data_IF_204466975690
#
_entry.id   IF_204466975690
#
_cell.length_a   1.000
_cell.length_b   1.000
_cell.length_c   1.000
_cell.angle_alpha   90.00
_cell.angle_beta   90.00
_cell.angle_gamma   90.00
#
_symmetry.space_group_name_H-M   'P 1'
#
loop_
_entity.id
_entity.type
_entity.pdbx_description
1 polymer ?
#
# COMPACT_ATOMS: atom_id res chain seq x y z
N UNK A 1 -32.43 -18.69 41.77
CA UNK A 1 -32.58 -18.50 40.21
C UNK A 1 -31.72 -17.97 39.56
N UNK A 2 -31.86 -19.17 38.23
CA UNK A 2 -30.69 -19.42 37.82
C UNK A 2 -30.33 -18.48 36.75
N UNK A 3 -29.00 -18.23 37.34
CA UNK A 3 -27.92 -17.53 36.35
C UNK A 3 -27.74 -17.94 35.06
N UNK A 4 -27.98 -17.35 33.91
CA UNK A 4 -27.60 -17.89 32.60
C UNK A 4 -26.27 -17.32 31.72
N UNK A 5 -25.30 -18.66 31.78
CA UNK A 5 -23.21 -17.95 31.75
C UNK A 5 -24.02 -18.30 30.20
N UNK A 6 -23.21 -17.20 29.88
CA UNK A 6 -22.95 -17.36 28.14
C UNK A 6 -21.68 -17.28 27.90
N UNK A 7 -21.88 -18.50 26.89
CA UNK A 7 -20.18 -19.58 26.71
C UNK A 7 -19.59 -18.34 25.81
N UNK A 8 -17.80 -18.49 26.83
CA UNK A 8 -16.72 -17.54 26.24
C UNK A 8 -16.04 -18.78 24.96
N UNK A 9 -15.98 -18.10 24.09
CA UNK A 9 -15.48 -18.55 22.97
C UNK A 9 -14.04 -18.86 23.05
N UNK A 10 -13.17 -19.94 22.61
CA UNK A 10 -11.63 -19.68 23.15
C UNK A 10 -11.05 -18.84 21.98
N UNK A 11 -9.83 -18.24 22.71
CA UNK A 11 -9.14 -17.16 21.63
C UNK A 11 -8.14 -18.19 21.00
N UNK A 12 -8.42 -18.42 19.51
CA UNK A 12 -7.89 -18.43 18.50
C UNK A 12 -6.52 -17.81 19.03
N UNK A 13 -5.05 -18.20 19.19
CA UNK A 13 -4.08 -17.50 18.90
C UNK A 13 -3.58 -17.88 17.20
N UNK A 14 -4.00 -16.48 16.72
CA UNK A 14 -2.98 -15.91 15.77
C UNK A 14 -1.82 -16.04 15.58
N UNK A 15 -1.05 -17.19 14.97
CA UNK A 15 0.49 -16.98 14.84
C UNK A 15 0.59 -16.46 13.21
N UNK A 16 0.99 -14.98 13.04
CA UNK A 16 1.62 -14.75 11.75
C UNK A 16 3.26 -15.28 11.76
N UNK A 17 3.00 -16.02 10.55
CA UNK A 17 4.31 -16.59 9.87
C UNK A 17 5.14 -15.36 9.70
N UNK A 18 6.43 -15.02 10.15
CA UNK A 18 7.29 -13.87 10.12
C UNK A 18 7.78 -14.12 8.75
N UNK A 19 7.76 -13.87 7.25
CA UNK A 19 8.36 -13.78 6.06
C UNK A 19 9.87 -13.57 6.14
N UNK A 20 10.92 -14.42 6.62
CA UNK A 20 12.63 -14.10 6.42
C UNK A 20 12.83 -15.64 5.97
N UNK A 21 13.22 -15.05 4.39
CA UNK A 21 13.77 -16.22 3.42
C UNK A 21 15.12 -16.44 3.97
N UNK A 22 15.99 -17.61 4.75
CA UNK A 22 17.29 -17.43 4.72
C UNK A 22 17.66 -18.01 3.25
N UNK A 23 18.93 -16.85 2.83
CA UNK A 23 19.71 -17.26 1.24
C UNK A 23 20.81 -18.24 2.03
N UNK A 24 21.29 -19.30 1.83
CA UNK A 24 22.40 -19.95 1.26
C UNK A 24 23.57 -19.85 1.17
N UNK A 25 24.82 -19.60 2.04
CA UNK A 25 25.88 -18.99 2.01
C UNK A 25 26.58 -20.06 0.74
N UNK A 26 26.65 -19.65 0.13
CA UNK A 26 28.18 -19.53 -0.94
C UNK A 26 29.48 -19.53 -0.60
N UNK A 27 30.19 -20.37 -0.37
CA UNK A 27 31.91 -20.38 -0.31
C UNK A 27 32.66 -20.17 -1.58
N UNK A 28 33.81 -19.42 -1.00
CA UNK A 28 34.90 -19.23 -2.42
C UNK A 28 35.10 -20.40 -3.11
N UNK A 29 35.46 -20.36 -4.61
CA UNK A 29 36.61 -20.78 -5.33
C UNK A 29 36.26 -20.55 -6.69
N UNK A 30 37.01 -19.78 -7.55
CA UNK A 30 37.59 -19.58 -8.54
C UNK A 30 36.79 -19.94 -9.81
N UNK A 31 37.25 -19.15 -11.20
CA UNK A 31 37.01 -19.01 -12.12
C UNK A 31 36.71 -19.94 -13.37
N UNK A 32 35.79 -19.94 -14.26
CA UNK A 32 36.17 -19.35 -15.94
C UNK A 32 34.39 -19.66 -16.61
N UNK A 33 34.68 -19.03 -17.65
CA UNK A 33 33.66 -18.56 -18.33
C UNK A 33 32.91 -19.79 -19.24
N UNK A 34 31.59 -20.01 -19.50
CA UNK A 34 31.41 -20.40 -20.78
C UNK A 34 29.23 -20.23 -20.45
N UNK A 35 29.07 -19.68 -21.52
CA UNK A 35 27.45 -19.34 -21.68
C UNK A 35 26.56 -20.85 -22.18
N UNK A 36 25.17 -20.77 -21.50
CA UNK A 36 24.00 -21.59 -21.80
C UNK A 36 23.29 -21.72 -21.23
N UNK A 37 21.87 -21.29 -21.21
CA UNK A 37 20.82 -21.59 -20.71
C UNK A 37 20.81 -22.95 -20.75
N UNK A 38 20.49 -23.70 -19.59
CA UNK A 38 19.89 -25.16 -19.34
C UNK A 38 18.65 -24.57 -18.42
N UNK A 39 17.31 -25.46 -18.56
CA UNK A 39 16.03 -25.70 -17.50
C UNK A 39 16.67 -27.00 -16.87
N UNK A 40 16.66 -27.43 -15.22
CA UNK A 40 16.52 -28.51 -14.60
C UNK A 40 15.78 -27.88 -13.53
N UNK A 41 14.27 -28.75 -13.35
CA UNK A 41 14.02 -30.39 -13.24
C UNK A 41 14.38 -30.58 -11.83
N UNK A 42 13.82 -30.53 -10.77
CA UNK A 42 14.08 -31.05 -9.24
C UNK A 42 13.68 -32.85 -9.71
N UNK A 43 15.23 -33.46 -9.33
CA UNK A 43 14.50 -35.09 -9.07
C UNK A 43 14.88 -34.74 -7.60
N UNK A 44 13.91 -36.05 -7.09
CA UNK A 44 13.64 -36.43 -5.56
C UNK A 44 14.05 -37.57 -5.02
N UNK A 45 15.09 -37.90 -4.30
CA UNK A 45 14.73 -39.14 -4.10
C UNK A 45 14.51 -39.17 -2.47
N UNK A 46 14.07 -40.24 -2.03
CA UNK A 46 13.33 -41.74 -2.04
C UNK A 46 13.51 -42.56 -0.56
N UNK A 47 12.05 -42.84 -0.47
CA UNK A 47 11.55 -43.80 0.41
C UNK A 47 11.31 -43.34 1.65
N UNK A 48 10.27 -44.21 1.91
CA UNK A 48 9.68 -45.66 1.44
C UNK A 48 7.97 -45.57 2.85
N UNK A 49 7.09 -45.87 1.75
CA UNK A 49 5.88 -46.30 2.92
C UNK A 49 4.77 -46.03 2.08
N UNK A 50 3.93 -47.51 1.96
CA UNK A 50 2.68 -47.13 0.56
C UNK A 50 1.46 -47.41 1.46
N UNK A 51 0.93 -46.50 0.80
CA UNK A 51 -0.99 -46.44 1.20
C UNK A 51 -1.58 -45.86 -0.23
N UNK A 52 -2.50 -46.97 -0.98
CA UNK A 52 -3.13 -46.35 -1.75
C UNK A 52 -4.36 -45.60 -1.15
N UNK A 53 -4.19 -44.23 -1.60
CA UNK A 53 -5.08 -43.49 -1.70
C UNK A 53 -5.67 -42.67 -3.09
N UNK A 54 -6.69 -42.86 -3.54
CA UNK A 54 -6.95 -41.60 -4.41
C UNK A 54 -6.69 -40.61 -5.24
N UNK A 55 -6.13 -40.10 -5.89
CA UNK A 55 -5.80 -38.53 -6.42
C UNK A 55 -7.00 -37.91 -6.48
N UNK A 56 -7.55 -37.15 -5.95
CA UNK A 56 -8.23 -35.77 -5.76
C UNK A 56 -7.51 -35.20 -7.27
N UNK A 57 -7.96 -35.05 -8.45
CA UNK A 57 -8.02 -34.50 -9.87
C UNK A 57 -8.03 -32.53 -9.05
N UNK A 58 -6.37 -31.83 -9.17
CA UNK A 58 -6.07 -30.57 -8.93
C UNK A 58 -7.43 -30.18 -9.63
N UNK A 59 -8.34 -29.59 -9.03
CA UNK A 59 -9.19 -28.49 -9.53
C UNK A 59 -8.70 -27.16 -9.18
N UNK A 60 -8.26 -26.69 -10.63
CA UNK A 60 -7.68 -25.47 -11.06
C UNK A 60 -9.11 -24.84 -11.12
N UNK A 61 -9.56 -24.47 -9.76
CA UNK A 61 -10.80 -23.39 -9.78
C UNK A 61 -10.47 -21.96 -10.59
N UNK A 62 -11.65 -21.69 -11.90
CA UNK A 62 -11.24 -20.67 -12.86
C UNK A 62 -10.99 -19.61 -11.64
N UNK A 63 -10.18 -18.93 -11.90
CA UNK A 63 -9.59 -17.33 -11.17
C UNK A 63 -11.07 -16.33 -12.20
N UNK A 64 -12.50 -16.33 -11.33
CA UNK A 64 -13.59 -15.23 -11.41
C UNK A 64 -12.75 -14.10 -11.36
N UNK A 65 -12.71 -13.73 -12.60
CA UNK A 65 -11.97 -12.11 -12.51
C UNK A 65 -13.35 -11.63 -12.48
N UNK A 66 -13.10 -10.62 -11.22
CA UNK A 66 -14.05 -9.87 -11.10
C UNK A 66 -14.89 -8.89 -12.00
N UNK A 67 -16.19 -8.81 -12.11
CA UNK A 67 -16.44 -8.01 -13.26
C UNK A 67 -15.69 -6.71 -12.99
N UNK A 68 -15.56 -5.85 -14.30
CA UNK A 68 -14.46 -4.85 -14.13
C UNK A 68 -15.22 -4.02 -14.13
N UNK A 69 -15.76 -3.01 -13.22
CA UNK A 69 -16.46 -1.49 -13.69
C UNK A 69 -15.86 -1.06 -14.90
N UNK A 70 -16.84 -1.08 -15.81
CA UNK A 70 -16.45 -0.32 -17.29
C UNK A 70 -16.07 0.80 -16.91
N UNK A 71 -17.22 2.05 -15.94
CA UNK A 71 -16.80 3.47 -16.00
C UNK A 71 -17.51 4.01 -16.90
N UNK A 72 -17.46 5.47 -16.96
CA UNK A 72 -17.90 6.16 -18.12
C UNK A 72 -16.93 5.90 -19.42
N UNK A 73 -16.93 5.43 -20.69
CA UNK A 73 -16.39 5.07 -22.02
C UNK A 73 -16.48 6.31 -23.20
N UNK A 74 -17.93 7.51 -22.81
CA UNK A 74 -17.67 7.86 -23.62
C UNK A 74 -17.58 9.55 -23.87
N UNK A 75 -16.39 9.54 -24.35
CA UNK A 75 -15.71 10.80 -25.10
C UNK A 75 -16.21 11.82 -25.30
N UNK A 76 -16.51 12.63 -24.87
CA UNK A 76 -17.15 14.40 -24.83
C UNK A 76 -16.02 15.03 -25.49
N UNK A 77 -16.05 15.86 -26.63
CA UNK A 77 -14.96 16.41 -26.95
C UNK A 77 -13.41 16.22 -26.46
N UNK A 78 -12.98 14.29 -26.94
CA UNK A 78 -12.14 13.91 -26.78
C UNK A 78 -11.77 13.85 -25.40
N UNK A 79 -12.32 13.52 -24.51
CA UNK A 79 -12.16 13.63 -22.84
C UNK A 79 -13.26 12.41 -22.47
N UNK A 80 -13.08 11.26 -21.60
CA UNK A 80 -13.90 10.96 -20.76
C UNK A 80 -13.53 10.51 -19.16
N UNK A 81 -14.19 10.67 -18.17
CA UNK A 81 -13.77 10.87 -16.79
C UNK A 81 -14.76 9.52 -16.19
N UNK A 82 -13.31 8.29 -16.53
CA UNK A 82 -14.31 7.13 -16.66
C UNK A 82 -14.75 6.64 -14.89
N UNK A 83 -13.62 6.82 -13.97
CA UNK A 83 -14.31 6.32 -12.53
C UNK A 83 -15.33 7.22 -11.95
N UNK A 84 -14.92 8.67 -12.38
CA UNK A 84 -16.32 9.81 -11.36
C UNK A 84 -16.92 9.94 -12.19
N UNK A 85 -18.41 10.54 -12.16
CA UNK A 85 -19.57 10.78 -12.69
C UNK A 85 -19.56 12.35 -12.31
N UNK A 86 -19.79 13.03 -13.13
CA UNK A 86 -19.81 14.84 -12.86
C UNK A 86 -20.59 15.04 -11.70
N UNK A 87 -20.07 16.31 -10.48
CA UNK A 87 -20.60 16.39 -9.25
C UNK A 87 -20.71 15.33 -8.45
N UNK A 88 -20.11 14.37 -8.50
CA UNK A 88 -20.05 13.10 -7.29
C UNK A 88 -19.13 13.30 -6.51
N UNK A 89 -19.75 13.63 -5.17
CA UNK A 89 -18.91 13.50 -3.96
C UNK A 89 -18.68 12.51 -3.28
N UNK A 90 -16.94 12.47 -2.67
CA UNK A 90 -16.30 11.64 -2.36
C UNK A 90 -15.70 12.33 -0.85
N UNK A 91 -15.14 11.02 0.33
CA UNK A 91 -14.67 11.27 1.62
C UNK A 91 -13.51 11.59 1.84
N UNK A 92 -12.64 11.58 0.68
CA UNK A 92 -11.06 11.88 1.10
C UNK A 92 -10.49 12.54 0.03
N UNK A 93 -9.49 13.37 1.09
CA UNK A 93 -8.78 14.67 -0.06
C UNK A 93 -8.34 13.95 -1.07
N UNK A 94 -7.61 13.19 -1.58
CA UNK A 94 -6.99 12.86 -2.98
C UNK A 94 -7.15 11.80 -3.62
N UNK A 95 -8.48 12.42 -4.79
CA UNK A 95 -8.97 10.78 -5.84
C UNK A 95 -7.49 10.68 -6.83
N UNK A 96 -7.55 9.68 -7.37
CA UNK A 96 -7.08 9.04 -8.72
C UNK A 96 -7.78 9.65 -9.75
N UNK A 97 -8.29 10.10 -10.50
CA UNK A 97 -8.46 10.44 -11.93
C UNK A 97 -8.21 9.70 -12.97
N UNK A 98 -8.78 8.73 -12.92
CA UNK A 98 -8.72 7.38 -14.52
C UNK A 98 -9.77 8.20 -15.65
N UNK A 99 -8.62 8.39 -16.58
CA UNK A 99 -9.42 9.08 -17.68
C UNK A 99 -9.40 8.72 -19.01
N UNK A 100 -10.02 8.82 -20.06
CA UNK A 100 -9.84 8.77 -21.45
C UNK A 100 -9.70 9.38 -22.07
N UNK A 101 -8.96 9.40 -23.29
CA UNK A 101 -8.54 10.06 -24.32
C UNK A 101 -8.65 9.96 -25.68
N UNK A 102 -8.96 10.18 -26.48
CA UNK A 102 -8.01 10.13 -28.09
C UNK A 102 -6.69 9.68 -27.83
N UNK A 103 -6.45 8.79 -28.93
CA UNK A 103 -4.83 8.27 -28.67
C UNK A 103 -4.10 9.15 -29.52
N UNK A 104 -3.76 10.01 -30.07
CA UNK A 104 -3.08 10.86 -30.24
C UNK A 104 -2.42 12.09 -29.45
N UNK A 105 -3.14 12.04 -27.85
CA UNK A 105 -3.21 12.83 -27.03
C UNK A 105 -1.88 11.82 -26.17
N UNK A 106 -1.01 12.61 -26.05
CA UNK A 106 0.49 12.38 -25.43
C UNK A 106 0.17 13.35 -23.74
N UNK A 107 -0.91 14.13 -23.50
CA UNK A 107 -0.52 14.54 -22.49
C UNK A 107 -1.88 15.63 -22.13
N UNK A 108 -2.09 15.14 -20.77
CA UNK A 108 -3.22 16.26 -20.40
C UNK A 108 -2.95 17.13 -18.64
N UNK A 109 -3.24 17.66 -19.31
CA UNK A 109 -3.30 19.37 -18.28
C UNK A 109 -4.74 19.85 -17.39
N UNK A 110 -4.47 19.66 -16.23
CA UNK A 110 -5.77 19.96 -15.22
C UNK A 110 -5.08 21.13 -14.64
N UNK A 111 -6.21 21.89 -14.53
CA UNK A 111 -6.14 22.92 -13.65
C UNK A 111 -7.07 23.13 -12.68
N UNK A 112 -6.56 23.38 -11.63
CA UNK A 112 -7.49 22.60 -10.08
C UNK A 112 -7.24 23.93 -9.11
N UNK A 113 -7.82 24.82 -8.68
CA UNK A 113 -7.91 26.01 -7.65
C UNK A 113 -6.71 26.74 -7.74
N UNK A 114 -6.49 26.80 -9.03
CA UNK A 114 -4.98 27.56 -9.99
C UNK A 114 -4.37 27.13 -9.68
N UNK A 115 -4.09 26.06 -9.39
CA UNK A 115 -2.62 25.05 -9.63
C UNK A 115 -2.89 24.04 -10.79
N UNK A 116 -1.75 24.14 -11.67
CA UNK A 116 -1.55 23.39 -12.84
C UNK A 116 -0.75 22.05 -12.52
N UNK A 117 -2.04 21.01 -12.75
CA UNK A 117 -1.21 19.12 -12.68
C UNK A 117 -1.25 18.91 -14.27
N UNK A 118 -0.06 18.27 -14.10
CA UNK A 118 0.40 17.18 -15.61
C UNK A 118 1.07 16.24 -15.36
N UNK A 119 -0.35 15.14 -16.49
CA UNK A 119 0.31 13.71 -16.55
C UNK A 119 0.60 13.16 -17.90
N UNK A 120 1.64 12.46 -18.28
CA UNK A 120 1.19 11.54 -19.52
C UNK A 120 -0.04 10.87 -19.62
N UNK A 121 -0.71 10.94 -20.84
CA UNK A 121 -1.67 10.14 -21.68
C UNK A 121 -0.67 9.14 -22.80
N UNK A 122 -1.19 7.85 -22.68
CA UNK A 122 -1.08 6.91 -23.76
C UNK A 122 -1.73 6.08 -23.75
N UNK A 123 -2.14 5.63 -25.18
CA UNK A 123 -3.13 4.92 -25.94
C UNK A 123 -4.73 4.82 -25.49
N UNK A 124 -4.58 6.07 -25.33
CA UNK A 124 -6.32 6.68 -25.15
C UNK A 124 -6.49 6.94 -23.37
N UNK A 125 -5.42 6.37 -22.98
CA UNK A 125 -5.67 6.88 -20.98
C UNK A 125 -4.51 7.83 -20.16
N UNK A 126 -5.30 8.07 -19.03
CA UNK A 126 -4.51 8.68 -18.05
C UNK A 126 -4.87 8.41 -16.39
N UNK A 127 -4.01 8.88 -16.08
CA UNK A 127 -4.09 8.61 -14.12
C UNK A 127 -3.23 9.49 -13.64
N UNK A 128 -3.73 10.60 -13.18
CA UNK A 128 -3.62 11.60 -12.00
C UNK A 128 -4.20 11.94 -10.85
N UNK A 129 -3.35 12.27 -9.91
CA UNK A 129 -3.73 12.60 -8.31
C UNK A 129 -4.24 13.85 -8.17
N UNK A 130 -5.07 14.04 -7.79
CA UNK A 130 -5.61 15.88 -8.07
C UNK A 130 -6.10 15.99 -6.22
N UNK A 131 -5.27 17.02 -5.69
CA UNK A 131 -5.53 17.20 -3.74
C UNK A 131 -6.89 18.08 -4.14
N UNK A 132 -8.19 17.53 -3.60
CA UNK A 132 -8.93 18.45 -3.16
C UNK A 132 -9.15 19.60 -2.44
N UNK A 133 -10.05 20.44 -1.94
CA UNK A 133 -9.89 21.20 -0.75
C UNK A 133 -11.72 20.53 -0.46
N UNK A 134 -11.83 20.77 0.41
CA UNK A 134 -13.16 21.13 1.19
C UNK A 134 -13.82 21.41 0.07
N UNK A 135 -15.42 21.02 -0.10
CA UNK A 135 -16.22 21.96 -0.75
C UNK A 135 -16.09 21.23 -2.31
N UNK A 136 -16.58 22.05 -3.02
CA UNK A 136 -16.96 21.98 -5.01
C UNK A 136 -15.36 22.29 -5.36
N UNK A 137 -14.83 21.63 -6.07
CA UNK A 137 -13.49 21.78 -6.80
C UNK A 137 -13.88 21.48 -8.47
N UNK A 138 -14.15 22.42 -8.86
CA UNK A 138 -14.16 22.53 -10.39
C UNK A 138 -12.82 22.69 -11.21
N UNK A 139 -12.45 21.09 -12.49
CA UNK A 139 -11.01 21.39 -12.80
C UNK A 139 -11.70 21.61 -14.18
N UNK A 140 -10.96 22.38 -14.51
CA UNK A 140 -10.71 22.45 -16.52
C UNK A 140 -9.69 21.43 -16.67
N UNK A 141 -10.09 20.36 -17.69
CA UNK A 141 -9.16 19.80 -18.10
C UNK A 141 -9.05 19.77 -19.86
N UNK A 142 -7.86 20.04 -20.03
CA UNK A 142 -7.40 20.25 -21.26
C UNK A 142 -6.46 19.41 -21.81
N UNK A 143 -7.28 18.56 -23.47
CA UNK A 143 -6.14 17.51 -24.10
C UNK A 143 -5.90 17.79 -25.51
N UNK A 144 -4.77 18.04 -25.60
CA UNK A 144 -4.25 18.46 -26.55
C UNK A 144 -5.58 20.17 -27.06
N UNK A 145 -6.20 20.26 -27.80
CA UNK A 145 -6.94 21.27 -28.39
C UNK A 145 -8.07 22.11 -27.87
N UNK A 146 -8.51 20.69 -26.89
CA UNK A 146 -9.70 21.03 -26.09
C UNK A 146 -9.81 21.19 -24.91
N UNK A 147 -10.59 21.66 -24.17
CA UNK A 147 -10.86 21.90 -22.65
C UNK A 147 -12.42 21.43 -22.13
N UNK A 148 -12.56 21.36 -21.19
CA UNK A 148 -13.54 20.37 -20.50
C UNK A 148 -13.51 20.74 -18.87
N UNK A 149 -14.72 20.80 -18.86
CA UNK A 149 -14.92 21.04 -17.08
C UNK A 149 -15.39 19.74 -16.84
N UNK A 150 -14.77 19.83 -15.36
CA UNK A 150 -15.56 18.83 -14.34
C UNK A 150 -15.25 19.52 -13.01
N UNK A 151 -16.33 18.19 -12.53
CA UNK A 151 -16.33 18.84 -11.05
C UNK A 151 -16.45 17.75 -10.12
N UNK A 152 -15.43 17.85 -8.69
CA UNK A 152 -15.81 16.68 -8.04
C UNK A 152 -16.05 17.82 -6.45
N UNK A 153 -16.91 16.96 -5.36
CA UNK A 153 -17.24 17.52 -4.57
C UNK A 153 -16.67 16.89 -2.68
N UNK A 154 -15.29 17.62 -2.67
CA UNK A 154 -15.05 16.29 -1.49
C UNK A 154 -15.71 16.68 0.01
N UNK A 155 -16.13 16.16 0.66
CA UNK A 155 -16.82 15.99 1.87
C UNK A 155 -16.12 15.74 3.13
N UNK A 156 -15.24 15.99 3.76
CA UNK A 156 -14.66 15.37 5.03
C UNK A 156 -15.49 14.28 5.57
N UNK A 157 -15.03 12.86 5.63
CA UNK A 157 -16.17 12.35 6.56
C UNK A 157 -15.86 12.63 7.92
N UNK A 158 -17.69 12.17 8.11
CA UNK A 158 -17.73 12.39 10.10
C UNK A 158 -18.19 11.16 10.54
N UNK A 159 -17.56 10.12 10.01
CA UNK A 159 -17.60 8.87 10.48
C UNK A 159 -16.18 8.84 11.72
N UNK A 160 -17.04 8.87 12.99
CA UNK A 160 -16.57 8.94 14.24
C UNK A 160 -15.07 7.25 14.21
N UNK A 161 -15.36 6.72 13.38
CA UNK A 161 -14.16 5.73 13.55
C UNK A 161 -13.02 5.83 12.29
N UNK A 162 -11.85 5.90 12.94
CA UNK A 162 -10.89 6.79 12.10
C UNK A 162 -9.29 5.94 12.08
N UNK A 163 -8.41 5.93 11.04
CA UNK A 163 -7.03 5.67 11.45
C UNK A 163 -6.23 6.45 11.83
N UNK A 164 -5.32 6.20 12.71
CA UNK A 164 -4.10 7.02 13.21
C UNK A 164 -2.90 6.52 12.88
N UNK A 165 -2.62 7.61 11.64
CA UNK A 165 -0.98 7.35 11.12
C UNK A 165 0.01 7.53 11.72
N UNK A 166 0.96 6.77 12.43
CA UNK A 166 1.91 7.20 13.36
C UNK A 166 3.63 6.36 12.79
N UNK A 167 3.98 7.38 13.50
CA UNK A 167 5.38 7.21 13.59
C UNK A 167 6.23 6.67 15.00
N UNK A 168 6.65 5.04 15.03
CA UNK A 168 7.26 5.11 16.55
C UNK A 168 8.89 5.22 16.56
N UNK A 169 9.12 6.41 17.57
CA UNK A 169 10.51 6.64 17.95
C UNK A 169 10.89 5.71 19.55
N UNK A 170 12.40 5.27 19.47
CA UNK A 170 12.84 5.15 20.22
C UNK A 170 13.12 6.27 21.86
N UNK A 171 13.29 5.71 22.85
CA UNK A 171 13.30 6.65 24.07
C UNK A 171 14.54 7.97 23.57
N UNK A 172 15.33 6.91 23.22
CA UNK A 172 16.69 8.01 23.07
C UNK A 172 16.81 8.53 21.49
N UNK A 173 16.59 8.60 20.90
CA UNK A 173 16.55 8.92 19.18
C UNK A 173 15.43 9.54 18.84
N UNK A 174 16.02 10.77 17.89
CA UNK A 174 15.00 11.79 17.63
C UNK A 174 14.27 11.44 16.17
N UNK A 175 14.19 10.22 16.12
CA UNK A 175 13.51 9.69 14.81
C UNK A 175 13.92 9.31 13.84
N UNK A 176 15.11 9.57 13.76
CA UNK A 176 15.81 9.25 12.05
C UNK A 176 15.79 7.59 11.53
N UNK A 177 15.01 7.96 10.61
CA UNK A 177 15.28 6.28 9.84
C UNK A 177 16.22 5.72 8.73
N UNK A 178 16.35 5.14 8.51
CA UNK A 178 17.98 4.58 7.73
C UNK A 178 17.78 4.92 6.31
N UNK A 179 18.95 5.61 5.88
CA UNK A 179 18.84 6.13 4.44
C UNK A 179 20.25 6.92 3.88
N UNK A 180 20.46 6.68 2.36
CA UNK A 180 21.36 7.09 2.36
C UNK A 180 22.26 8.26 2.54
N UNK A 181 23.55 8.56 2.59
CA UNK A 181 24.32 9.09 2.95
C UNK A 181 23.94 10.90 1.65
N UNK A 182 23.48 11.97 2.51
CA UNK A 182 22.76 12.63 2.19
C UNK A 182 21.55 12.84 1.72
N UNK A 183 21.16 12.15 2.40
CA UNK A 183 19.08 11.90 2.50
C UNK A 183 18.62 12.47 3.14
N UNK A 184 17.56 13.20 3.24
CA UNK A 184 17.23 13.66 4.61
C UNK A 184 16.28 12.88 5.17
N UNK A 185 16.71 11.85 6.48
CA UNK A 185 15.86 10.95 6.87
C UNK A 185 15.88 11.51 8.57
N UNK A 186 15.69 13.02 8.78
CA UNK A 186 14.93 13.76 9.61
C UNK A 186 13.41 12.82 10.21
N UNK A 187 13.15 12.81 11.19
CA UNK A 187 11.38 12.53 11.85
C UNK A 187 10.67 13.74 10.88
N UNK A 188 10.86 14.68 10.59
CA UNK A 188 10.08 15.60 9.69
C UNK A 188 9.74 14.62 8.24
N UNK A 189 11.15 14.68 7.34
CA UNK A 189 11.01 13.87 6.45
C UNK A 189 10.39 12.17 6.66
N UNK A 190 10.78 12.09 7.42
CA UNK A 190 9.77 10.70 8.27
C UNK A 190 8.13 10.83 7.91
N UNK A 191 7.40 11.87 8.51
CA UNK A 191 6.80 12.15 8.27
C UNK A 191 5.57 12.83 7.35
N UNK A 192 6.64 13.60 6.47
CA UNK A 192 6.06 13.62 4.94
C UNK A 192 5.47 12.88 4.24
N UNK A 193 7.17 11.87 4.06
CA UNK A 193 6.94 10.65 3.54
C UNK A 193 5.73 9.53 3.55
N UNK A 194 5.39 9.66 5.09
CA UNK A 194 4.16 8.74 5.39
C UNK A 194 2.73 9.80 5.32
N UNK A 195 2.76 10.71 5.20
CA UNK A 195 1.68 11.29 5.16
C UNK A 195 1.52 11.26 3.27
N UNK A 196 2.50 11.14 2.63
CA UNK A 196 2.12 11.22 1.56
C UNK A 196 1.92 9.73 1.19
N UNK A 197 2.15 8.83 2.15
CA UNK A 197 2.32 7.04 1.53
C UNK A 197 0.69 7.08 2.16
N UNK A 198 0.05 7.43 3.68
CA UNK A 198 -1.69 7.54 4.03
C UNK A 198 -2.35 7.83 2.74
N UNK A 199 -2.18 9.32 2.34
CA UNK A 199 -2.76 9.34 1.09
C UNK A 199 -3.36 8.64 -0.04
N UNK A 200 -1.77 8.06 -0.60
CA UNK A 200 -1.87 7.19 -1.36
C UNK A 200 -2.69 5.83 -1.04
N UNK A 201 -2.47 5.44 -0.07
CA UNK A 201 -3.07 3.97 0.69
C UNK A 201 -4.70 4.46 0.44
N UNK A 202 -5.20 5.47 1.38
CA UNK A 202 -6.37 5.81 1.19
C UNK A 202 -7.02 5.83 0.06
N UNK A 203 -6.61 6.97 -0.99
CA UNK A 203 -6.68 6.48 -2.47
C UNK A 203 -6.83 5.27 -3.26
N UNK A 204 -5.73 4.65 -3.57
CA UNK A 204 -5.93 3.22 -3.78
C UNK A 204 -6.91 2.47 -3.05
N UNK A 205 -7.60 2.55 -1.80
CA UNK A 205 -8.37 1.79 -1.14
C UNK A 205 -9.53 2.04 -2.17
N UNK A 206 -9.99 3.38 -1.97
CA UNK A 206 -11.55 4.06 -2.78
C UNK A 206 -11.16 3.33 -4.26
N UNK A 207 -10.18 3.59 -5.00
CA UNK A 207 -10.46 3.23 -6.82
C UNK A 207 -10.44 1.62 -6.36
N UNK A 208 -9.46 0.57 -5.38
CA UNK A 208 -10.10 -0.82 -5.49
C UNK A 208 -11.05 -1.18 -5.23
N UNK A 209 -11.85 -0.49 -4.40
CA UNK A 209 -12.94 -0.86 -3.77
C UNK A 209 -14.21 -0.67 -5.46
N UNK A 210 -13.82 1.09 -5.77
CA UNK A 210 -15.06 1.22 -6.83
C UNK A 210 -14.54 0.48 -8.08
N UNK A 211 -13.68 -0.28 -8.72
CA UNK A 211 -13.25 -1.07 -9.44
C UNK A 211 -13.94 -2.54 -9.26
N UNK A 212 -13.95 -2.98 -7.32
CA UNK A 212 -15.04 -4.05 -6.97
C UNK A 212 -16.43 -3.97 -7.18
N UNK A 213 -16.91 -2.69 -7.68
CA UNK A 213 -18.48 -2.70 -8.04
C UNK A 213 -19.25 -1.71 -7.40
N UNK A 214 -18.37 -1.02 -6.03
CA UNK A 214 -18.86 -0.40 -4.68
C UNK A 214 -18.70 1.49 -5.16
N UNK A 215 -19.20 1.62 -4.69
CA UNK A 215 -18.52 3.20 -4.18
C UNK A 215 -17.10 3.70 -4.22
N UNK A 216 -16.46 4.44 -4.31
CA UNK A 216 -15.39 4.95 -3.68
C UNK A 216 -15.26 5.37 -2.05
N UNK A 217 -15.50 4.10 -1.55
CA UNK A 217 -15.65 3.86 0.07
C UNK A 217 -14.19 3.84 0.30
N UNK A 218 -14.02 4.55 1.53
CA UNK A 218 -12.57 4.13 2.07
C UNK A 218 -12.97 4.41 3.36
N UNK A 219 -11.54 4.28 4.40
CA UNK A 219 -11.72 4.49 5.56
C UNK A 219 -11.33 5.96 6.00
N UNK A 220 -11.50 6.31 6.69
CA UNK A 220 -11.38 8.08 7.31
C UNK A 220 -9.81 7.95 8.08
N UNK A 221 -8.98 8.89 7.81
CA UNK A 221 -7.87 9.02 8.75
C UNK A 221 -8.40 10.48 9.78
N UNK A 222 -7.41 10.28 11.10
CA UNK A 222 -7.57 11.76 11.94
C UNK A 222 -7.08 12.90 11.19
N UNK A 223 -7.44 13.66 11.34
CA UNK A 223 -7.65 15.38 10.62
C UNK A 223 -6.43 16.12 11.57
N UNK A 224 -5.97 16.85 11.42
CA UNK A 224 -5.28 18.31 12.39
C UNK A 224 -6.95 19.28 12.44
N UNK A 225 -6.76 20.20 12.55
CA UNK A 225 -7.85 21.30 13.01
C UNK A 225 -7.87 22.44 11.78
N UNK A 226 -7.05 21.82 10.57
CA UNK A 226 -7.40 22.45 9.37
C UNK A 226 -7.42 21.39 8.41
N UNK A 227 -8.52 20.21 8.89
CA UNK A 227 -9.18 18.59 8.39
C UNK A 227 -7.65 18.26 7.23
N UNK A 228 -6.33 18.77 7.93
CA UNK A 228 -5.50 17.98 6.93
C UNK A 228 -4.93 16.40 7.81
N UNK A 229 -4.65 15.49 7.18
CA UNK A 229 -4.86 14.47 7.56
C UNK A 229 -3.13 14.25 8.15
N UNK A 230 -2.96 13.60 9.44
CA UNK A 230 -1.79 13.79 10.42
C UNK A 230 -1.30 12.55 10.78
N UNK A 231 0.42 12.85 10.50
CA UNK A 231 1.30 11.70 11.27
C UNK A 231 1.40 12.03 12.77
N UNK A 232 1.13 11.31 14.10
CA UNK A 232 1.59 11.34 14.89
C UNK A 232 2.95 11.00 15.63
N UNK A 233 3.64 11.26 16.29
CA UNK A 233 4.59 10.60 16.95
C UNK A 233 4.57 9.50 18.22
N UNK A 234 4.51 8.50 18.29
CA UNK A 234 4.84 7.26 19.13
C UNK A 234 6.47 6.99 19.86
N UNK A 235 6.61 8.15 20.99
CA UNK A 235 7.53 7.92 21.74
C UNK A 235 7.45 6.30 22.67
N UNK A 236 8.60 5.81 22.14
CA UNK A 236 8.73 4.28 22.98
C UNK A 236 9.41 4.60 24.13
N UNK A 237 9.20 3.40 25.28
CA UNK A 237 9.80 3.53 26.77
C UNK A 237 11.13 2.91 26.58
N UNK A 238 11.65 1.73 25.66
CA UNK A 238 12.64 0.96 25.07
C UNK A 238 13.83 2.22 24.60
N UNK A 239 15.02 1.84 24.76
CA UNK A 239 15.95 2.57 23.72
C UNK A 239 16.22 1.66 22.64
N UNK A 240 16.71 2.44 21.31
CA UNK A 240 17.12 1.47 20.24
C UNK A 240 17.76 0.45 20.07
N UNK A 241 19.00 0.23 21.06
CA UNK A 241 19.76 -0.65 21.16
C UNK A 241 18.67 -2.11 21.77
N UNK A 242 17.79 -1.66 22.45
CA UNK A 242 16.71 -2.66 23.51
C UNK A 242 15.84 -3.43 22.31
N UNK A 243 15.22 -2.29 21.21
CA UNK A 243 14.19 -2.40 20.31
C UNK A 243 14.67 -3.60 19.60
N UNK A 244 15.73 -3.08 19.23
CA UNK A 244 16.75 -3.71 17.70
C UNK A 244 16.70 -5.47 17.99
N UNK A 245 16.68 -6.05 19.58
CA UNK A 245 17.06 -7.33 19.90
C UNK A 245 15.56 -7.73 20.21
N UNK A 246 14.72 -7.00 20.05
CA UNK A 246 13.46 -7.71 20.01
C UNK A 246 12.27 -8.34 18.84
N UNK A 247 12.15 -9.48 18.96
CA UNK A 247 11.41 -10.01 17.82
C UNK A 247 10.31 -9.56 16.98
N UNK A 248 9.28 -9.66 16.18
CA UNK A 248 8.13 -8.98 15.46
C UNK A 248 7.16 -8.81 16.50
N UNK A 249 7.06 -10.08 17.65
CA UNK A 249 5.66 -10.09 18.13
C UNK A 249 6.07 -9.24 19.60
N UNK A 250 7.29 -9.11 19.49
CA UNK A 250 7.30 -8.07 20.89
C UNK A 250 7.37 -7.02 20.76
N UNK A 251 7.87 -6.45 19.27
CA UNK A 251 7.96 -4.84 18.49
C UNK A 251 6.38 -4.38 18.95
N UNK A 252 5.41 -5.67 18.17
CA UNK A 252 3.77 -5.55 18.06
C UNK A 252 3.08 -5.29 19.35
N UNK A 253 3.57 -6.18 20.53
CA UNK A 253 3.62 -5.83 21.97
C UNK A 253 3.42 -5.27 22.38
N UNK A 254 4.58 -4.30 22.69
CA UNK A 254 5.22 -3.03 23.02
C UNK A 254 4.75 -1.90 22.64
N UNK A 255 4.28 -1.48 21.52
CA UNK A 255 3.82 -0.75 20.81
C UNK A 255 2.44 -0.92 20.62
N UNK A 256 1.87 -1.57 20.91
CA UNK A 256 0.15 -2.09 21.39
C UNK A 256 -0.02 -1.95 23.05
N UNK A 257 0.87 -2.10 23.88
CA UNK A 257 0.51 -1.77 24.83
C UNK A 257 0.99 -0.21 25.56
N UNK A 258 1.99 0.40 24.23
CA UNK A 258 1.89 2.30 24.11
C UNK A 258 0.82 2.30 23.96
N UNK A 259 0.39 2.56 22.67
CA UNK A 259 -1.14 2.78 22.61
C UNK A 259 -1.85 2.83 23.49
N UNK A 260 -2.16 1.81 24.57
CA UNK A 260 -3.05 1.03 25.08
C UNK A 260 -3.09 2.00 27.07
N UNK A 261 -1.83 2.52 27.31
CA UNK A 261 -1.87 3.13 27.93
C UNK A 261 -1.72 4.38 28.27
N UNK A 262 -1.35 4.96 27.03
CA UNK A 262 -1.65 6.39 26.98
C UNK A 262 -3.14 7.08 26.55
N UNK A 263 -4.25 6.75 25.79
CA UNK A 263 -5.57 6.58 25.98
C UNK A 263 -5.97 6.09 24.54
N UNK A 264 -6.56 4.26 24.84
CA UNK A 264 -6.80 3.99 24.37
C UNK A 264 -8.47 3.99 23.69
N UNK A 265 -8.83 4.37 22.30
CA UNK A 265 -9.91 4.58 21.99
C UNK A 265 -10.46 4.13 20.86
N UNK A 266 -11.34 3.01 21.35
CA UNK A 266 -11.88 1.47 20.59
C UNK A 266 -12.46 2.43 18.82
N UNK A 267 -12.54 3.47 18.95
CA UNK A 267 -12.82 4.25 17.32
C UNK A 267 -11.65 4.71 16.37
N UNK A 268 -10.72 4.19 16.79
CA UNK A 268 -9.28 4.13 16.36
C UNK A 268 -8.67 3.28 16.11
N UNK A 269 -8.56 2.85 14.73
CA UNK A 269 -7.29 1.73 14.50
C UNK A 269 -5.75 2.24 14.19
N UNK A 270 -4.64 1.90 14.60
CA UNK A 270 -3.45 2.91 14.29
C UNK A 270 -2.79 1.63 12.75
N UNK A 271 -2.12 2.68 11.99
CA UNK A 271 -1.16 2.47 11.40
C UNK A 271 0.40 3.01 11.87
N UNK A 272 1.54 1.96 12.24
CA UNK A 272 2.59 2.54 12.94
C UNK A 272 3.79 2.47 12.17
N UNK A 273 4.40 3.10 11.52
CA UNK A 273 5.47 2.54 11.02
C UNK A 273 7.33 2.81 12.13
N UNK A 274 8.05 2.22 12.24
CA UNK A 274 8.72 2.15 13.00
C UNK A 274 9.83 2.47 11.89
N UNK A 275 10.25 3.74 12.85
CA UNK A 275 11.67 4.98 12.21
C UNK A 275 13.24 3.82 12.65
N UNK A 276 13.01 3.10 13.55
CA UNK A 276 14.41 2.38 13.64
C UNK A 276 14.96 0.97 13.18
N UNK A 277 13.92 0.81 12.06
CA UNK A 277 14.28 -0.48 11.43
C UNK A 277 16.02 -0.66 11.11
N UNK A 278 16.57 -1.59 11.09
CA UNK A 278 18.16 -1.15 10.70
C UNK A 278 18.34 -2.67 10.09
N UNK A 279 19.38 -2.35 9.29
CA UNK A 279 19.99 -2.96 7.94
C UNK A 279 22.03 -2.97 8.28
N UNK A 280 22.08 -4.03 9.16
CA UNK A 280 23.70 -3.92 9.44
C UNK A 280 24.66 -5.89 9.23
N UNK A 281 25.30 -5.95 8.65
CA UNK A 281 25.82 -7.24 8.49
C UNK A 281 25.16 -8.31 7.91
N UNK A 282 24.00 -7.84 6.63
CA UNK A 282 23.08 -8.34 6.29
C UNK A 282 22.23 -9.28 7.43
N UNK A 283 21.94 -8.48 7.76
CA UNK A 283 20.75 -9.11 8.84
C UNK A 283 19.56 -7.55 8.95
N UNK A 284 18.20 -7.81 8.96
CA UNK A 284 17.32 -6.14 9.04
C UNK A 284 16.57 -7.05 11.03
N UNK A 285 16.89 -5.28 11.41
CA UNK A 285 16.64 -5.87 12.76
C UNK A 285 15.51 -4.74 13.13
N UNK A 286 14.55 -4.81 14.10
CA UNK A 286 13.65 -3.75 14.62
C UNK A 286 12.53 -3.50 13.17
N UNK A 287 12.87 -4.47 12.12
CA UNK A 287 11.57 -4.37 11.06
C UNK A 287 10.27 -5.44 11.10
N UNK A 288 9.36 -5.21 11.48
CA UNK A 288 8.20 -6.18 11.22
C UNK A 288 7.41 -6.03 10.75
N UNK A 289 6.28 -6.69 10.11
CA UNK A 289 4.89 -6.33 9.19
C UNK A 289 3.94 -7.37 9.52
N UNK A 290 3.29 -6.72 11.09
CA UNK A 290 2.07 -7.30 11.05
C UNK A 290 0.94 -6.44 11.65
N UNK A 291 -0.14 -7.20 11.57
CA UNK A 291 -1.59 -6.59 11.86
C UNK A 291 -2.74 -6.92 12.33
N UNK A 292 -3.65 -6.57 13.13
CA UNK A 292 -4.80 -7.03 13.55
C UNK A 292 -5.32 -6.72 14.84
N UNK A 293 -6.70 -6.83 15.04
CA UNK A 293 -7.09 -5.74 15.85
C UNK A 293 -7.65 -4.58 15.61
N UNK A 294 -6.76 -3.64 16.40
CA UNK A 294 -6.87 -2.16 16.59
C UNK A 294 -5.32 -1.56 15.89
N UNK A 295 -4.49 -2.61 15.82
CA UNK A 295 -2.51 -1.81 15.67
C UNK A 295 -2.51 -2.85 13.78
N UNK A 296 -1.54 -1.93 13.37
CA UNK A 296 -0.72 -2.30 12.17
C UNK A 296 0.66 -1.71 12.38
N UNK A 297 1.35 -2.76 12.04
CA UNK A 297 3.07 -2.19 12.64
C UNK A 297 3.71 -2.55 11.16
N UNK A 298 4.40 -1.33 10.50
CA UNK A 298 5.60 -1.90 9.75
C UNK A 298 6.41 -1.62 9.97
N UNK A 299 8.06 -1.72 9.44
CA UNK A 299 9.01 -1.21 9.22
C UNK A 299 9.65 -0.27 8.71
N UNK A 300 10.49 0.47 8.91
CA UNK A 300 10.53 1.77 7.88
C UNK A 300 11.94 1.69 6.86
N UNK A 301 12.03 0.34 6.61
CA UNK A 301 13.35 0.03 5.89
C UNK A 301 12.82 0.90 4.00
N UNK A 302 11.15 0.61 3.80
CA UNK A 302 11.40 1.61 2.03
C UNK A 302 11.38 3.06 2.43
N UNK A 303 11.34 3.82 3.25
CA UNK A 303 11.14 5.39 3.72
C UNK A 303 12.50 5.95 2.50
N UNK A 304 13.44 5.41 2.65
CA UNK A 304 14.34 6.19 2.01
C UNK A 304 14.42 5.80 0.32
N UNK A 305 12.93 5.18 -0.14
CA UNK A 305 13.14 5.22 -1.67
C UNK A 305 11.51 6.00 -1.89
N UNK A 306 10.81 6.21 -0.53
CA UNK A 306 9.43 6.44 -1.12
C UNK A 306 9.45 8.46 -1.26
N UNK A 307 8.22 8.50 -2.10
CA UNK A 307 8.07 10.02 -2.39
C UNK A 307 7.59 11.21 -1.19
N UNK A 308 8.50 11.98 -0.48
CA UNK A 308 7.95 12.85 0.31
C UNK A 308 7.15 14.10 0.37
N UNK A 309 6.85 14.00 -1.50
CA UNK A 309 5.36 15.15 -1.57
C UNK A 309 4.65 14.02 -2.39
N UNK A 310 3.41 14.99 -2.78
CA UNK A 310 2.66 14.44 -4.66
C UNK A 310 3.51 14.27 -5.31
N UNK A 311 3.88 15.65 -5.58
CA UNK A 311 5.15 15.97 -6.61
C UNK A 311 6.62 15.15 -7.47
N UNK A 312 6.90 14.10 -6.25
CA UNK A 312 7.49 13.78 -6.16
C UNK A 312 7.13 12.03 -6.39
N UNK A 313 5.92 11.58 -6.65
CA UNK A 313 4.99 10.28 -6.89
C UNK A 313 5.45 9.72 -8.02
N UNK A 314 5.73 10.21 -8.86
CA UNK A 314 5.61 9.88 -10.70
C UNK A 314 7.39 9.54 -10.45
N UNK A 315 8.25 10.08 -9.93
CA UNK A 315 9.69 10.34 -9.82
C UNK A 315 9.92 8.85 -9.24
N UNK A 316 9.14 8.22 -8.06
CA UNK A 316 9.59 7.76 -6.99
C UNK A 316 9.00 6.24 -7.74
N UNK A 317 7.98 6.02 -8.36
CA UNK A 317 7.94 4.84 -8.76
C UNK A 317 7.72 4.53 -10.07
N UNK A 318 8.88 5.73 -10.78
CA UNK A 318 9.92 5.56 -11.91
C UNK A 318 11.35 4.81 -12.00
N UNK A 319 11.88 5.79 -10.37
CA UNK A 319 13.20 5.35 -10.30
C UNK A 319 13.94 4.13 -10.12
N UNK A 320 14.94 3.91 -11.41
CA UNK A 320 15.48 2.82 -11.38
C UNK A 320 16.54 2.40 -10.65
N UNK A 321 17.29 3.54 -9.85
CA UNK A 321 18.58 2.79 -9.47
C UNK A 321 18.22 1.62 -8.30
N UNK A 322 19.73 0.84 -8.64
CA UNK A 322 19.17 -0.59 -8.06
C UNK A 322 19.67 -0.02 -6.50
N UNK A 323 18.76 -0.74 -5.56
CA UNK A 323 19.49 -0.74 -4.09
C UNK A 323 21.17 -1.53 -3.66
N UNK A 324 21.42 -0.26 -3.15
CA UNK A 324 22.88 -1.28 -2.59
C UNK A 324 22.78 -2.16 -1.69
N UNK A 325 22.80 -3.19 -2.16
CA UNK A 325 22.59 -4.67 -0.72
C UNK A 325 23.77 -4.43 0.31
N UNK A 326 24.75 -3.63 0.07
CA UNK A 326 25.76 -3.28 1.54
C UNK A 326 25.16 -2.36 2.72
N UNK A 327 24.38 -1.62 2.19
CA UNK A 327 23.62 0.10 2.84
C UNK A 327 22.26 -0.69 3.24
N UNK A 328 21.35 -1.47 2.36
CA UNK A 328 20.03 -2.05 2.72
C UNK A 328 19.49 -3.24 2.01
N UNK A 329 18.72 -3.62 2.65
CA UNK A 329 17.88 -5.07 2.07
C UNK A 329 17.28 -4.98 1.11
N UNK A 330 16.93 -6.00 0.33
CA UNK A 330 15.75 -5.97 -1.00
C UNK A 330 14.39 -6.43 -0.31
N UNK A 331 13.57 -5.13 -0.13
CA UNK A 331 12.54 -5.18 0.28
C UNK A 331 11.26 -5.23 -0.64
N UNK A 332 11.90 -5.75 -2.15
CA UNK A 332 11.38 -5.14 -3.74
C UNK A 332 10.89 -6.44 -4.07
N UNK A 333 10.70 -7.43 -3.45
CA UNK A 333 10.02 -8.80 -3.89
C UNK A 333 11.25 -9.19 -5.18
N UNK A 334 12.45 -8.95 -5.00
CA UNK A 334 13.22 -9.22 -5.88
C UNK A 334 13.57 -8.29 -7.03
N UNK A 335 13.10 -7.63 -7.41
CA UNK A 335 12.82 -6.34 -8.29
C UNK A 335 14.25 -5.33 -8.21
N UNK A 336 15.20 -5.41 -6.93
CA UNK A 336 16.08 -4.59 -6.55
C UNK A 336 16.34 -3.40 -7.03
N UNK A 337 15.34 -2.78 -6.87
CA UNK A 337 15.19 -1.22 -7.55
C UNK A 337 14.24 -0.09 -6.49
N UNK A 338 14.58 0.70 -6.66
CA UNK A 338 13.90 2.14 -5.64
C UNK A 338 12.50 1.89 -5.49
N UNK A 339 11.90 2.37 -7.36
CA UNK A 339 10.58 2.32 -7.11
C UNK A 339 9.92 1.06 -6.88
N UNK A 340 10.26 0.28 -6.80
CA UNK A 340 10.28 -1.26 -6.30
C UNK A 340 9.68 -1.59 -4.47
N UNK A 341 10.93 -1.17 -4.19
CA UNK A 341 11.25 -1.13 -2.42
C UNK A 341 10.28 -0.06 -2.28
N UNK A 342 9.61 1.23 -3.19
CA UNK A 342 8.73 1.72 -2.68
C UNK A 342 7.57 1.92 -2.87
N UNK A 343 7.29 1.02 -3.75
CA UNK A 343 5.85 0.16 -4.11
C UNK A 343 5.80 -0.65 -3.64
N UNK A 344 6.72 -1.67 -2.90
CA UNK A 344 6.36 -3.23 -1.85
C UNK A 344 6.17 -2.14 -0.57
N UNK A 345 7.26 -1.49 0.22
CA UNK A 345 6.88 -1.57 0.93
C UNK A 345 5.05 -0.50 1.79
N UNK A 346 4.81 0.09 0.73
CA UNK A 346 3.87 1.40 0.73
C UNK A 346 2.46 0.25 0.57
N UNK A 347 2.38 -1.01 -0.40
CA UNK A 347 2.10 -2.00 -0.73
C UNK A 347 1.59 -2.97 0.36
N UNK A 348 2.65 -3.38 1.07
CA UNK A 348 2.68 -4.22 2.47
C UNK A 348 2.22 -3.47 3.73
N UNK A 349 2.68 -2.13 3.77
CA UNK A 349 2.02 -1.34 4.77
C UNK A 349 0.28 -1.14 4.78
N UNK A 350 -0.36 -1.16 3.87
CA UNK A 350 -1.38 -1.24 3.55
C UNK A 350 -2.43 -2.62 3.29
N UNK A 351 -1.36 -3.46 3.34
CA UNK A 351 -1.74 -5.36 3.71
C UNK A 351 -1.81 -5.35 5.44
N UNK A 352 -1.02 -4.69 6.06
CA UNK A 352 -1.01 -5.43 7.57
C UNK A 352 -2.22 -3.91 8.14
N UNK A 353 -2.78 -3.06 7.65
CA UNK A 353 -3.78 -1.86 8.09
C UNK A 353 -5.04 -2.71 7.54
N UNK A 354 -4.75 -3.44 6.60
CA UNK A 354 -6.19 -4.45 6.16
C UNK A 354 -6.38 -5.93 6.21
N UNK A 355 -5.33 -6.27 7.73
CA UNK A 355 -5.43 -6.82 8.47
C UNK A 355 -6.53 -6.53 10.00
N UNK A 356 -6.16 -5.04 10.09
CA UNK A 356 -6.67 -4.54 11.19
C UNK A 356 -8.42 -4.09 10.90
N UNK A 357 -8.92 -4.30 9.49
CA UNK A 357 -10.22 -4.38 9.26
C UNK A 357 -10.65 -5.71 9.06
N UNK A 358 -10.57 -6.71 9.81
CA UNK A 358 -10.72 -7.98 9.92
C UNK A 358 -10.29 -8.86 8.68
N UNK A 359 -9.53 -8.55 7.75
CA UNK A 359 -9.50 -8.71 6.43
C UNK A 359 -8.13 -10.42 6.13
N UNK A 360 -8.37 -11.64 6.41
CA UNK A 360 -7.52 -12.36 6.03
C UNK A 360 -6.56 -12.18 4.91
N UNK A 361 -5.58 -13.00 4.95
CA UNK A 361 -5.02 -13.76 4.05
C UNK A 361 -5.98 -14.03 3.09
N UNK A 362 -5.98 -13.45 1.38
CA UNK A 362 -6.66 -13.86 -0.20
C UNK A 362 -6.14 -14.57 -0.64
N UNK A 363 -6.64 -14.89 -2.04
CA UNK A 363 -5.52 -16.08 -3.23
C UNK A 363 -4.95 -15.12 -3.80
N UNK A 364 -5.57 -13.77 -3.59
CA UNK A 364 -5.50 -12.72 -4.95
C UNK A 364 -5.32 -11.02 -4.02
N UNK A 365 -5.52 -10.65 -4.86
CA UNK A 365 -4.82 -9.08 -4.31
C UNK A 365 -4.03 -8.72 -3.16
N UNK A 366 -4.43 -7.11 -2.71
CA UNK A 366 -3.34 -6.69 -1.54
C UNK A 366 -3.34 -7.70 -0.32
N UNK A 367 -4.22 -8.21 -0.03
CA UNK A 367 -4.18 -8.96 1.11
C UNK A 367 -3.14 -10.67 0.61
N UNK A 368 -2.88 -10.74 -1.06
CA UNK A 368 -1.95 -11.50 -1.08
C UNK A 368 -0.19 -10.56 -1.63
N UNK A 369 0.12 -11.08 -3.09
CA UNK A 369 1.20 -10.56 -3.13
C UNK A 369 0.58 -9.52 -3.87
N UNK A 370 -0.18 -8.85 -4.17
CA UNK A 370 -1.04 -8.18 -5.08
C UNK A 370 -0.34 -6.61 -4.47
N UNK A 371 0.13 -6.36 -3.09
CA UNK A 371 0.85 -5.14 -2.59
C UNK A 371 2.09 -5.16 -3.71
N UNK A 372 2.68 -5.86 -3.77
CA UNK A 372 4.26 -5.96 -4.70
C UNK A 372 4.05 -4.60 -6.22
N UNK A 373 2.55 -4.82 -6.60
CA UNK A 373 2.22 -4.04 -7.84
C UNK A 373 1.29 -2.42 -6.96
N UNK A 374 1.34 -2.08 -5.99
CA UNK A 374 0.75 -0.87 -5.57
C UNK A 374 1.16 0.07 -6.61
N UNK A 375 2.14 0.82 -6.89
CA UNK A 375 2.53 1.78 -8.24
C UNK A 375 1.44 1.52 -8.73
N UNK A 376 1.40 0.52 -9.65
CA UNK A 376 0.29 0.46 -10.86
C UNK A 376 -1.31 0.76 -10.79
N UNK A 377 -1.87 1.03 -9.27
CA UNK A 377 -2.77 2.06 -9.21
C UNK A 377 -2.76 3.48 -9.91
N UNK A 378 -1.62 3.78 -9.61
CA UNK A 378 -1.28 5.20 -9.80
C UNK A 378 -0.37 5.39 -11.33
N UNK A 379 0.17 4.61 -11.70
CA UNK A 379 0.61 4.74 -12.79
C UNK A 379 0.34 4.06 -14.24
N UNK A 380 0.92 5.13 -15.48
CA UNK A 380 0.65 4.65 -16.67
C UNK A 380 1.65 3.11 -16.80
N UNK A 381 3.00 3.10 -16.38
CA UNK A 381 4.40 2.55 -16.83
C UNK A 381 4.33 2.03 -15.78
N UNK A 382 5.06 0.82 -15.47
CA UNK A 382 6.20 0.29 -14.62
C UNK A 382 7.40 0.42 -15.54
N UNK A 383 8.69 0.15 -14.83
CA UNK A 383 10.10 0.01 -15.16
C UNK A 383 10.30 -1.15 -15.87
N UNK A 384 10.43 -1.85 -16.92
CA UNK A 384 10.76 -3.07 -17.49
C UNK A 384 9.39 -3.79 -17.94
N UNK A 385 7.99 -3.10 -17.71
CA UNK A 385 7.05 -3.57 -18.32
C UNK A 385 6.70 -3.13 -19.77
N UNK A 386 6.72 -4.05 -20.80
CA UNK A 386 6.29 -3.14 -22.26
C UNK A 386 4.84 -2.80 -22.11
N UNK A 387 3.92 -2.61 -21.54
CA UNK A 387 2.48 -2.49 -21.40
C UNK A 387 2.11 -1.03 -20.89
N UNK A 388 1.21 -0.23 -21.32
CA UNK A 388 0.64 0.75 -20.52
C UNK A 388 -0.19 0.06 -19.64
N UNK A 389 -0.59 0.83 -18.52
CA UNK A 389 -1.34 -0.53 -17.17
C UNK A 389 -2.38 0.40 -17.34
N UNK A 390 -3.13 -0.22 -18.18
CA UNK A 390 -4.69 -0.20 -18.06
C UNK A 390 -5.52 -0.80 -16.58
N UNK A 391 -6.26 -0.63 -16.13
CA UNK A 391 -7.02 -1.17 -15.27
C UNK A 391 -6.77 -2.98 -14.94
N UNK A 392 -6.91 -3.65 -16.31
CA UNK A 392 -6.80 -4.90 -16.04
C UNK A 392 -5.59 -5.57 -15.81
N UNK A 393 -4.42 -4.85 -16.07
CA UNK A 393 -3.23 -4.64 -16.11
C UNK A 393 -2.27 -4.20 -14.16
N UNK A 394 -3.17 -3.98 -13.72
CA UNK A 394 -2.34 -3.58 -12.53
C UNK A 394 -2.37 -5.20 -11.38
N UNK A 395 -2.26 -5.85 -12.07
CA UNK A 395 -1.74 -7.32 -11.48
C UNK A 395 -2.15 -7.97 -10.27
N UNK A 396 -3.51 -7.58 -9.67
CA UNK A 396 -3.37 -8.00 -8.15
C UNK A 396 -3.27 -7.02 -7.31
N UNK A 397 -3.67 -4.85 -7.28
CA UNK A 397 -3.28 -4.21 -6.81
C UNK A 397 -4.81 -3.74 -6.75
N UNK A 398 -5.40 -4.79 -6.45
CA UNK A 398 -7.02 -5.20 -6.09
C UNK A 398 -7.36 -5.29 -4.77
N UNK A 399 -8.63 -5.18 -3.89
CA UNK A 399 -9.43 -5.51 -3.15
C UNK A 399 -10.11 -7.03 -3.77
N UNK A 400 -9.49 -8.32 -2.98
CA UNK A 400 -9.73 -9.51 -3.46
C UNK A 400 -11.60 -9.44 -3.21
N UNK A 401 -12.80 -9.50 -3.89
CA UNK A 401 -13.65 -10.15 -3.75
C UNK A 401 -14.35 -10.51 -2.09
N UNK A 402 -13.21 -11.41 -1.76
CA UNK A 402 -13.58 -12.02 -0.14
C UNK A 402 -13.35 -10.47 1.11
N UNK A 403 -12.55 -10.27 0.93
CA UNK A 403 -11.96 -8.25 1.23
C UNK A 403 -13.53 -7.59 0.97
N UNK A 404 -13.41 -7.43 -0.43
CA UNK A 404 -14.83 -6.50 -0.72
C UNK A 404 -15.89 -6.93 0.29
N UNK A 405 -16.46 -8.02 0.09
CA UNK A 405 -17.37 -8.65 1.40
C UNK A 405 -17.09 -8.31 2.61
N UNK A 406 -16.46 -7.83 3.39
CA UNK A 406 -15.98 -7.60 4.47
C UNK A 406 -16.30 -6.17 4.62
N UNK A 407 -15.48 -5.69 4.00
CA UNK A 407 -15.03 -3.89 3.50
C UNK A 407 -16.39 -3.35 3.77
N UNK A 408 -17.26 -3.52 2.87
CA UNK A 408 -18.61 -3.05 2.40
C UNK A 408 -19.47 -2.87 3.68
N UNK A 409 -19.19 -4.39 4.65
CA UNK A 409 -19.93 -4.19 5.86
C UNK A 409 -19.35 -3.27 7.05
N UNK A 410 -18.48 -3.14 6.81
CA UNK A 410 -17.30 -2.77 7.95
C UNK A 410 -17.56 -0.82 8.37
N UNK A 411 -17.45 -0.63 9.76
CA UNK A 411 -18.53 0.64 9.78
C UNK A 411 -17.34 0.90 9.86
N UNK A 412 -16.07 1.31 9.60
CA UNK A 412 -14.99 1.76 9.05
C UNK A 412 -14.91 2.44 7.81
N UNK A 413 -15.74 1.97 7.15
CA UNK A 413 -15.79 2.15 5.81
C UNK A 413 -17.28 2.80 5.45
N UNK A 414 -17.91 3.25 6.16
CA UNK A 414 -19.66 3.60 6.24
C UNK A 414 -19.59 4.84 5.59
N UNK A 415 -20.07 5.21 4.78
CA UNK A 415 -20.92 6.34 3.97
C UNK A 415 -21.33 7.80 4.68
#
# INVERSE_FOLDING_TARGET
MNHVRHPVLPEEKFVSKSWNQKLPKLGRGLSWLFTSMVVMTLNACGGSGGGHVDTPSSVTSPVVKPDQVVGNTTLVNGLAINNFNNNDTIIYPLPILYGLTSNDVSSVEVLLNGQRYQTPAQNGVFKILLPLQPGSNAMLITTGKTSNTFNLNYRPSDNPKKVKMMVAIPADDEGRFLAEVGVDNSLTSAKQKLLTQALLMQSATAEMMYKAGQSHMTYSMVLDTNGTPVIETLRLALSKAELLKKTDNELYDIIATTIRNANYDSNLKHMVTMSFSNYADSKVTGHAALGGGYLGIFGGLHLHTCPNNLDQVTNAFTNTQAIDLKLFPDDSAGRMTYWANCATGMGASLHELGHTFDLPHTPTGIMSRGFDNFNRVFMLREPGLDAVLTRDKEAGAIWDPASVAILVKSDWFRK
#
